data_IF_389056739828
#
_entry.id   IF_389056739828
#
_cell.length_a   1.000
_cell.length_b   1.000
_cell.length_c   1.000
_cell.angle_alpha   90.00
_cell.angle_beta   90.00
_cell.angle_gamma   90.00
#
_symmetry.space_group_name_H-M   'P 1'
#
loop_
_entity.id
_entity.type
_entity.pdbx_description
1 polymer ?
#
# COMPACT_ATOMS: atom_id res chain seq x y z
N UNK A 1 -9.53 -14.18 26.83
CA UNK A 1 -8.37 -14.61 25.64
C UNK A 1 -7.64 -13.65 26.13
N UNK A 2 -6.74 -13.47 26.03
CA UNK A 2 -5.26 -12.56 26.24
C UNK A 2 -4.86 -11.83 24.88
N UNK A 3 -5.61 -11.01 24.49
CA UNK A 3 -5.31 -10.39 22.69
C UNK A 3 -4.23 -9.50 23.02
N UNK A 4 -3.24 -10.08 22.14
CA UNK A 4 -2.01 -9.28 22.01
C UNK A 4 -2.55 -8.06 21.03
N UNK A 5 -1.61 -7.18 21.14
CA UNK A 5 -1.56 -5.65 20.17
C UNK A 5 0.16 -5.03 20.12
N UNK A 6 0.58 -4.38 18.89
CA UNK A 6 1.78 -4.38 18.11
C UNK A 6 1.63 -3.30 17.43
N UNK A 7 3.15 -2.00 17.70
CA UNK A 7 3.19 -1.20 16.73
C UNK A 7 4.02 -1.43 15.77
N UNK A 8 3.71 -0.64 14.50
CA UNK A 8 5.25 -1.24 13.36
C UNK A 8 5.68 0.20 13.10
N UNK A 9 7.17 0.85 12.65
CA UNK A 9 7.04 1.80 12.02
C UNK A 9 7.39 1.08 10.73
N UNK A 10 6.65 1.75 9.39
CA UNK A 10 7.28 0.87 8.59
C UNK A 10 8.52 2.20 7.74
N UNK A 11 9.99 1.62 7.89
CA UNK A 11 10.88 2.09 7.40
C UNK A 11 11.20 2.43 5.55
N UNK A 12 11.80 2.99 5.41
CA UNK A 12 12.30 3.33 3.67
C UNK A 12 12.61 2.27 2.86
N UNK A 13 12.29 1.51 2.07
CA UNK A 13 12.66 0.45 1.50
C UNK A 13 11.83 -1.21 1.89
N UNK A 14 10.56 -0.49 2.34
CA UNK A 14 9.54 -1.46 3.03
C UNK A 14 9.80 -2.50 4.12
N UNK A 15 10.86 -2.09 4.90
CA UNK A 15 11.39 -3.27 5.96
C UNK A 15 10.18 -1.87 7.29
N UNK A 16 9.53 -3.34 8.39
CA UNK A 16 8.92 -3.24 8.91
C UNK A 16 9.85 -3.51 10.30
N UNK A 17 9.20 -2.54 11.49
CA UNK A 17 10.53 -2.51 12.97
C UNK A 17 9.13 -2.00 13.52
N UNK A 18 9.16 -3.06 15.04
CA UNK A 18 8.33 -3.15 15.80
C UNK A 18 8.50 -1.91 17.01
N UNK A 19 8.03 -1.17 17.36
CA UNK A 19 8.34 0.46 17.94
C UNK A 19 7.44 0.19 18.95
N UNK A 20 7.64 1.04 20.20
CA UNK A 20 7.13 0.70 21.43
C UNK A 20 5.30 1.59 21.60
N UNK A 21 5.34 1.23 22.02
CA UNK A 21 3.46 1.33 21.79
C UNK A 21 3.46 2.83 22.67
N UNK A 22 2.81 3.92 21.90
CA UNK A 22 2.58 5.31 22.26
C UNK A 22 2.33 5.95 20.92
N UNK A 23 1.76 7.34 21.45
CA UNK A 23 1.26 7.91 20.79
C UNK A 23 2.28 8.84 20.15
N UNK A 24 3.09 8.92 20.63
CA UNK A 24 4.65 10.08 20.50
C UNK A 24 5.08 9.29 18.87
N UNK A 25 4.87 8.27 18.47
CA UNK A 25 5.30 7.85 17.17
C UNK A 25 4.74 8.22 15.97
N UNK A 26 3.40 8.74 16.10
CA UNK A 26 2.75 9.42 15.00
C UNK A 26 3.13 10.89 14.69
N UNK A 27 4.11 10.55 13.74
CA UNK A 27 5.09 11.87 12.87
C UNK A 27 4.09 12.18 12.17
N UNK A 28 4.13 13.45 10.96
CA UNK A 28 3.65 13.61 9.89
C UNK A 28 4.92 13.07 8.75
N UNK A 29 5.64 12.77 9.11
CA UNK A 29 6.81 11.95 8.15
C UNK A 29 6.78 10.32 8.19
N UNK A 30 5.54 9.69 8.95
CA UNK A 30 6.06 8.23 9.03
C UNK A 30 4.86 7.64 8.56
N UNK A 31 4.82 6.18 8.53
CA UNK A 31 3.64 5.17 8.51
C UNK A 31 3.76 4.97 9.61
N UNK A 32 2.53 4.57 10.35
CA UNK A 32 2.72 3.70 11.39
C UNK A 32 1.42 2.51 11.15
N UNK A 33 1.69 1.09 11.50
CA UNK A 33 0.67 -0.11 11.58
C UNK A 33 0.78 -0.73 12.83
N UNK A 34 -0.72 -0.24 13.17
CA UNK A 34 -1.31 -1.23 14.49
C UNK A 34 -2.12 -2.32 14.51
N UNK A 35 -1.39 -3.20 14.99
CA UNK A 35 -1.99 -4.46 14.93
C UNK A 35 -3.04 -4.95 16.12
N UNK A 36 -3.86 -4.67 16.19
CA UNK A 36 -4.89 -5.72 17.06
C UNK A 36 -5.80 -6.77 17.07
N UNK A 37 -5.63 -7.49 17.73
CA UNK A 37 -6.29 -9.08 17.73
C UNK A 37 -7.32 -8.67 18.01
N UNK A 38 -7.56 -7.76 19.44
CA UNK A 38 -9.26 -7.82 20.12
C UNK A 38 -9.88 -7.10 19.00
N UNK A 39 -9.91 -6.90 18.36
CA UNK A 39 -10.76 -5.98 17.23
C UNK A 39 -10.77 -6.54 15.71
N UNK A 40 -9.57 -7.59 16.05
CA UNK A 40 -9.68 -8.45 14.51
C UNK A 40 -9.25 -7.38 13.37
N UNK A 41 -8.12 -6.30 13.59
CA UNK A 41 -7.89 -4.95 12.57
C UNK A 41 -6.60 -4.94 12.51
N UNK A 42 -6.14 -4.68 11.56
CA UNK A 42 -4.59 -3.99 11.00
C UNK A 42 -5.29 -2.22 11.02
N UNK A 43 -4.95 -1.06 11.95
CA UNK A 43 -5.26 0.31 11.20
C UNK A 43 -3.33 0.62 10.84
N UNK A 44 -3.97 1.05 9.25
CA UNK A 44 -2.63 1.71 8.78
C UNK A 44 -2.86 3.30 8.78
N UNK A 45 -1.77 3.64 9.51
CA UNK A 45 -1.60 5.30 9.61
C UNK A 45 -0.90 5.69 8.59
N UNK A 46 -1.39 6.93 7.57
CA UNK A 46 -0.38 7.79 7.00
C UNK A 46 -0.11 9.00 7.55
N UNK A 47 1.07 9.81 8.12
CA UNK A 47 1.50 10.90 8.30
C UNK A 47 1.55 11.86 7.29
N UNK A 48 1.15 13.27 7.59
CA UNK A 48 0.95 14.23 6.44
C UNK A 48 1.91 14.18 5.41
N UNK A 49 2.61 14.13 5.61
CA UNK A 49 4.06 14.46 4.73
C UNK A 49 4.47 12.96 3.74
N UNK A 50 3.82 12.00 3.89
CA UNK A 50 3.79 10.64 3.65
C UNK A 50 3.13 10.87 1.90
N UNK A 51 4.70 10.67 1.20
CA UNK A 51 4.44 10.22 -0.45
C UNK A 51 3.86 9.13 -0.73
N UNK A 52 3.43 9.07 -1.40
CA UNK A 52 2.57 7.95 -2.29
C UNK A 52 3.10 6.77 -2.32
N UNK A 53 4.34 6.32 -2.59
CA UNK A 53 4.89 5.51 -2.68
C UNK A 53 5.81 4.87 -0.97
N UNK A 54 5.55 5.85 -0.14
CA UNK A 54 5.61 5.09 0.84
C UNK A 54 4.29 4.81 1.65
N UNK A 55 3.24 5.45 1.34
CA UNK A 55 1.91 4.68 1.85
C UNK A 55 1.59 3.57 0.77
N UNK A 56 2.00 3.03 -0.44
CA UNK A 56 1.80 1.76 -1.05
C UNK A 56 2.21 0.67 -0.45
N UNK A 57 3.74 1.00 0.13
CA UNK A 57 4.69 0.47 0.35
C UNK A 57 4.16 -0.11 1.62
N UNK A 58 3.86 0.48 2.55
CA UNK A 58 3.58 0.41 4.08
C UNK A 58 1.71 0.05 3.90
N UNK A 59 1.08 0.08 2.79
CA UNK A 59 -0.44 -0.37 2.74
C UNK A 59 0.05 -2.00 2.41
N UNK A 60 1.08 -2.52 1.21
CA UNK A 60 1.80 -3.79 0.93
C UNK A 60 2.37 -4.13 2.67
N UNK A 61 2.65 -3.77 3.23
CA UNK A 61 3.47 -4.54 4.41
C UNK A 61 2.38 -4.73 5.72
N UNK A 62 0.99 -3.84 5.53
CA UNK A 62 -0.25 -3.57 6.14
C UNK A 62 -0.60 -5.20 6.00
N UNK A 63 -0.87 -5.57 4.40
CA UNK A 63 -1.59 -6.63 3.76
C UNK A 63 -0.86 -7.96 3.73
N UNK A 64 0.33 -7.89 4.36
CA UNK A 64 1.27 -8.28 4.38
C UNK A 64 1.00 -9.53 5.62
N UNK A 65 1.14 -8.52 6.91
CA UNK A 65 0.66 -8.60 8.66
C UNK A 65 -0.51 -9.18 8.51
N UNK A 66 -1.52 -8.55 8.02
CA UNK A 66 -3.15 -9.10 7.90
C UNK A 66 -3.14 -10.49 7.73
N UNK A 67 -2.20 -10.86 6.33
CA UNK A 67 -2.36 -12.49 6.02
C UNK A 67 -1.36 -13.42 7.28
N UNK A 68 -0.40 -12.79 7.38
CA UNK A 68 1.02 -13.76 8.23
C UNK A 68 0.91 -13.58 9.50
N UNK A 69 0.52 -12.51 9.91
CA UNK A 69 0.90 -11.92 11.16
C UNK A 69 2.06 -11.43 11.04
N UNK A 70 2.63 -11.37 12.37
CA UNK A 70 4.06 -11.14 13.14
C UNK A 70 4.96 -11.95 13.47
N UNK A 71 5.58 -12.87 13.20
CA UNK A 71 6.87 -13.30 13.31
C UNK A 71 7.57 -13.02 14.56
N UNK A 72 7.54 -13.34 15.99
CA UNK A 72 8.52 -13.24 16.99
C UNK A 72 8.65 -14.26 18.11
N UNK A 73 10.16 -14.47 17.62
CA UNK A 73 10.56 -15.68 17.61
C UNK A 73 10.13 -16.91 17.09
N UNK A 74 9.54 -17.79 18.40
CA UNK A 74 9.00 -18.74 18.39
C UNK A 74 7.18 -18.77 17.77
N UNK A 75 6.67 -17.52 17.85
CA UNK A 75 5.20 -17.38 18.39
C UNK A 75 4.73 -16.62 17.12
N UNK A 76 3.51 -16.53 16.41
CA UNK A 76 2.79 -15.57 15.10
C UNK A 76 1.65 -14.73 16.04
N UNK A 77 2.13 -13.30 16.05
CA UNK A 77 0.78 -12.77 16.50
C UNK A 77 -0.10 -11.84 15.39
N UNK A 78 -1.38 -12.14 15.18
CA UNK A 78 -2.09 -11.41 14.58
C UNK A 78 -2.09 -12.15 13.30
N UNK A 79 -2.30 -13.24 13.49
CA UNK A 79 -2.61 -13.99 11.96
C UNK A 79 -3.71 -14.21 11.42
N UNK A 80 -4.48 -14.33 9.92
CA UNK A 80 -5.56 -14.20 9.38
C UNK A 80 -6.22 -13.28 10.09
N UNK A 81 -5.84 -11.47 9.70
CA UNK A 81 -7.14 -10.60 10.58
C UNK A 81 -8.29 -10.57 9.68
N UNK A 82 -8.98 -9.90 9.98
CA UNK A 82 -10.13 -9.96 9.08
C UNK A 82 -9.82 -8.68 8.13
N UNK A 83 -9.61 -7.34 8.95
CA UNK A 83 -9.58 -5.79 7.98
C UNK A 83 -8.46 -5.22 8.02
N UNK A 84 -7.90 -4.37 7.14
CA UNK A 84 -7.43 -3.38 7.28
C UNK A 84 -8.49 -1.75 7.61
N UNK A 85 -7.70 -1.00 8.52
CA UNK A 85 -8.69 0.52 8.39
C UNK A 85 -7.05 1.28 8.12
N UNK A 86 -7.59 1.90 7.07
CA UNK A 86 -6.34 2.45 6.23
C UNK A 86 -6.75 4.00 6.36
N UNK A 87 -5.41 5.02 7.08
CA UNK A 87 -6.61 6.15 7.97
C UNK A 87 -5.39 7.23 7.11
N UNK A 88 -5.95 8.39 6.57
CA UNK A 88 -4.56 9.48 5.81
C UNK A 88 -4.80 10.26 6.46
N UNK A 89 -3.83 10.78 7.04
CA UNK A 89 -3.90 11.79 8.17
C UNK A 89 -4.26 13.53 7.75
N UNK A 90 -4.19 12.93 6.06
CA UNK A 90 -4.14 14.64 5.33
C UNK A 90 -5.90 14.63 5.33
N UNK A 91 -6.84 13.80 5.51
CA UNK A 91 -8.19 13.31 4.97
C UNK A 91 -8.87 13.86 6.84
N UNK A 92 -8.28 13.29 7.82
CA UNK A 92 -8.81 13.14 9.60
C UNK A 92 -9.41 14.90 8.90
N UNK A 93 -10.47 14.64 9.69
CA UNK A 93 -11.10 16.44 9.88
C UNK A 93 -12.10 16.78 8.56
N UNK A 94 -11.70 16.43 7.68
CA UNK A 94 -11.91 16.85 5.97
C UNK A 94 -13.11 15.59 5.65
N UNK A 95 -12.55 14.61 5.96
CA UNK A 95 -13.47 13.09 5.25
C UNK A 95 -14.24 12.50 6.66
N UNK A 96 -15.43 12.40 6.33
CA UNK A 96 -16.29 12.05 7.81
C UNK A 96 -15.43 10.78 8.56
N UNK A 97 -15.39 9.44 7.40
CA UNK A 97 -15.00 8.35 7.51
C UNK A 97 -13.47 8.04 8.39
N UNK A 98 -12.28 8.91 7.51
CA UNK A 98 -11.37 8.91 8.29
C UNK A 98 -11.20 9.14 9.24
N UNK A 99 -11.96 10.21 10.24
CA UNK A 99 -12.33 10.77 11.06
C UNK A 99 -12.67 9.94 12.00
N UNK A 100 -13.34 9.27 11.70
CA UNK A 100 -14.61 8.03 12.70
C UNK A 100 -13.31 7.01 13.06
N UNK A 101 -12.31 6.44 11.74
CA UNK A 101 -11.32 5.50 12.36
C UNK A 101 -9.81 6.18 12.95
N UNK A 102 -9.92 7.27 12.55
CA UNK A 102 -8.92 7.86 13.63
C UNK A 102 -9.43 7.99 14.73
N UNK A 103 -10.51 7.88 14.83
CA UNK A 103 -10.50 8.26 16.83
C UNK A 103 -11.03 7.05 17.33
N UNK A 104 -11.45 6.33 16.72
CA UNK A 104 -11.45 4.67 17.21
C UNK A 104 -9.74 3.94 17.27
N UNK A 105 -8.86 4.33 16.89
CA UNK A 105 -7.39 4.13 16.80
C UNK A 105 -6.40 4.95 18.30
N UNK A 106 -7.15 6.30 18.28
CA UNK A 106 -7.47 7.14 19.65
C UNK A 106 -7.45 6.80 20.82
N UNK A 107 -8.98 5.74 20.58
CA UNK A 107 -9.33 5.33 21.55
C UNK A 107 -8.94 3.52 22.04
N UNK A 108 -8.09 3.02 20.90
CA UNK A 108 -7.28 1.55 21.29
C UNK A 108 -6.13 2.66 22.14
N UNK A 109 -5.33 3.49 21.51
CA UNK A 109 -4.29 4.05 22.17
C UNK A 109 -4.06 4.03 23.73
N UNK A 110 -5.61 5.01 23.86
CA UNK A 110 -5.72 5.33 25.20
C UNK A 110 -5.94 3.98 26.13
N UNK A 111 -6.49 2.81 25.75
CA UNK A 111 -6.76 1.75 26.83
C UNK A 111 -5.35 1.44 27.64
N UNK A 112 -6.01 1.25 28.59
CA UNK A 112 -4.70 0.64 29.79
C UNK A 112 -4.28 -0.55 29.06
N UNK A 113 -2.54 -0.84 28.69
CA UNK A 113 -2.19 -1.67 28.61
C UNK A 113 -0.64 -2.00 29.51
N UNK A 114 -0.25 -3.75 29.47
CA UNK A 114 0.57 -4.08 30.44
C UNK A 114 1.94 -4.47 29.25
N UNK A 115 2.95 -3.41 28.65
CA UNK A 115 4.16 -3.90 27.97
C UNK A 115 4.40 -5.18 28.92
N UNK A 116 4.67 -6.07 27.43
CA UNK A 116 5.35 -7.51 27.69
C UNK A 116 6.95 -7.30 26.60
N UNK A 117 7.87 -8.60 26.46
CA UNK A 117 8.83 -8.48 26.07
C UNK A 117 8.72 -8.08 24.66
N UNK A 118 9.52 -7.53 23.73
CA UNK A 118 10.00 -7.16 22.21
C UNK A 118 8.54 -6.10 21.68
N UNK A 119 8.26 -5.53 22.71
CA UNK A 119 7.36 -4.40 22.27
C UNK A 119 6.14 -4.53 22.32
N UNK A 120 5.84 -6.11 22.87
CA UNK A 120 4.11 -6.32 22.66
C UNK A 120 3.69 -6.12 23.93
N UNK A 121 1.99 -5.67 23.33
CA UNK A 121 1.32 -5.09 24.79
C UNK A 121 -0.04 -5.65 24.93
N UNK A 122 -0.37 -6.17 26.48
CA UNK A 122 -1.84 -7.06 26.10
C UNK A 122 -2.72 -5.60 27.15
N UNK A 123 -3.91 -5.94 26.65
CA UNK A 123 -4.99 -4.77 27.02
C UNK A 123 -5.37 -5.55 28.47
N UNK A 124 -5.06 -4.87 29.76
CA UNK A 124 -5.89 -5.59 30.80
C UNK A 124 -7.38 -5.63 30.42
N UNK A 125 -7.63 -6.88 30.96
CA UNK A 125 -8.95 -7.38 31.12
C UNK A 125 -8.83 -6.95 32.21
N UNK A 126 -9.46 -5.66 32.85
CA UNK A 126 -9.87 -5.57 34.32
C UNK A 126 -11.14 -5.05 34.14
N UNK A 127 -11.75 -6.07 34.65
CA UNK A 127 -13.42 -5.68 35.51
C UNK A 127 -13.96 -3.93 35.02
N UNK A 128 -14.49 -3.77 33.84
CA UNK A 128 -15.65 -2.98 33.96
C UNK A 128 -16.81 -3.18 34.93
N UNK A 129 -16.94 -2.25 36.02
CA UNK A 129 -17.54 -2.14 36.80
C UNK A 129 -19.46 -1.99 35.53
N UNK A 130 -19.94 -2.50 34.99
CA UNK A 130 -20.79 -2.69 34.17
C UNK A 130 -21.98 -1.51 35.00
N UNK A 131 -21.54 -0.17 34.74
CA UNK A 131 -22.70 0.83 35.24
C UNK A 131 -23.32 1.19 33.63
N UNK A 132 -23.74 -0.08 32.97
CA UNK A 132 -24.98 0.33 31.93
C UNK A 132 -26.83 -0.82 32.97
N UNK A 133 -26.56 0.88 33.34
CA UNK A 133 -28.74 0.55 33.94
C UNK A 133 -29.43 -1.01 33.22
N UNK A 134 -29.89 -1.67 34.11
CA UNK A 134 -30.77 -2.43 34.14
C UNK A 134 -31.50 -1.56 32.99
N UNK A 135 -31.46 -2.09 31.39
CA UNK A 135 -32.73 -2.28 30.49
C UNK A 135 -32.99 -3.60 30.37
N UNK A 136 -34.36 -3.81 31.33
CA UNK A 136 -35.51 -4.88 31.16
C UNK A 136 -36.35 -4.76 29.82
N UNK A 137 -35.25 -5.93 29.06
CA UNK A 137 -36.59 -6.25 27.86
C UNK A 137 -36.93 -7.60 27.76
N UNK A 138 -38.36 -7.70 27.56
CA UNK A 138 -39.37 -8.55 27.96
C UNK A 138 -39.32 -9.57 26.85
N UNK A 139 -39.28 -10.74 26.97
CA UNK A 139 -38.85 -12.13 26.28
C UNK A 139 -40.65 -12.26 25.44
N UNK A 140 -40.81 -12.47 24.18
CA UNK A 140 -41.14 -13.47 23.43
C UNK A 140 -40.49 -13.11 21.58
N UNK A 141 -40.80 -13.54 20.41
CA UNK A 141 -41.49 -14.97 20.07
C UNK A 141 -40.33 -15.90 19.25
N UNK A 142 -40.16 -17.04 19.85
CA UNK A 142 -39.49 -18.25 18.86
C UNK A 142 -40.33 -17.68 17.43
N UNK A 143 -39.36 -17.59 16.33
CA UNK A 143 -39.46 -17.75 15.16
C UNK A 143 -39.04 -19.39 14.67
N UNK A 144 -39.88 -19.93 13.92
CA UNK A 144 -39.39 -21.42 13.21
C UNK A 144 -38.79 -21.16 12.15
N UNK A 145 -37.59 -21.23 11.84
CA UNK A 145 -36.82 -21.88 10.67
C UNK A 145 -37.08 -23.02 10.27
N UNK A 146 -37.68 -22.36 9.30
CA UNK A 146 -37.86 -23.85 8.15
C UNK A 146 -36.57 -23.89 7.27
N UNK A 147 -36.71 -25.51 7.42
CA UNK A 147 -35.07 -26.01 6.24
C UNK A 147 -35.12 -25.57 4.66
N UNK A 148 -33.32 -24.95 4.54
CA UNK A 148 -33.52 -25.16 3.53
C UNK A 148 -32.89 -25.74 2.92
N UNK A 149 -32.49 -26.50 1.90
CA UNK A 149 -31.88 -27.71 1.00
C UNK A 149 -30.60 -27.75 1.06
N UNK A 150 -29.41 -28.87 0.97
CA UNK A 150 -28.36 -28.93 0.62
C UNK A 150 -27.86 -28.23 -0.47
N UNK A 151 -26.18 -28.32 0.07
CA UNK A 151 -25.55 -27.63 -1.43
C UNK A 151 -25.05 -28.96 -1.88
N UNK A 152 -25.29 -28.77 -3.33
CA UNK A 152 -24.40 -29.42 -4.78
C UNK A 152 -22.90 -29.80 -4.51
N UNK A 153 -22.59 -30.78 -4.73
CA UNK A 153 -21.11 -30.79 -4.37
C UNK A 153 -20.20 -30.56 -5.91
N UNK A 154 -19.33 -29.59 -6.22
CA UNK A 154 -18.71 -29.28 -7.40
C UNK A 154 -17.23 -30.28 -7.87
N UNK A 155 -16.95 -30.45 -9.05
CA UNK A 155 -16.26 -31.65 -9.17
C UNK A 155 -14.70 -31.50 -8.78
N UNK A 156 -14.07 -32.13 -8.22
CA UNK A 156 -12.56 -32.50 -7.86
C UNK A 156 -11.82 -32.23 -9.33
N UNK A 157 -10.93 -30.80 -9.23
CA UNK A 157 -10.05 -30.96 -10.56
C UNK A 157 -8.45 -31.54 -9.56
N UNK A 158 -7.68 -32.97 -10.11
CA UNK A 158 -6.67 -33.47 -10.05
C UNK A 158 -5.83 -32.69 -10.19
N UNK A 159 -4.62 -31.99 -9.37
CA UNK A 159 -3.21 -31.67 -10.24
C UNK A 159 -2.28 -32.81 -10.54
N UNK A 160 -1.78 -33.11 -11.75
CA UNK A 160 -0.86 -34.10 -12.34
C UNK A 160 0.58 -33.57 -11.95
N UNK A 161 1.18 -34.76 -11.29
CA UNK A 161 2.45 -34.42 -11.05
C UNK A 161 3.18 -34.83 -12.61
N UNK A 162 4.24 -34.69 -12.41
CA UNK A 162 5.72 -35.21 -13.23
C UNK A 162 6.08 -33.90 -13.46
N UNK A 163 7.80 -33.40 -13.57
CA UNK A 163 8.84 -34.26 -12.96
C UNK A 163 10.13 -33.45 -12.58
N UNK A 164 10.80 -33.80 -11.64
CA UNK A 164 11.95 -34.74 -11.71
C UNK A 164 12.41 -34.50 -12.70
N UNK A 165 13.84 -33.46 -12.03
CA UNK A 165 15.44 -33.56 -12.44
C UNK A 165 16.37 -33.35 -11.38
N UNK A 166 16.80 -34.32 -10.47
CA UNK A 166 17.79 -34.54 -9.34
C UNK A 166 19.33 -33.63 -10.02
N UNK A 167 20.23 -33.10 -8.54
CA UNK A 167 20.85 -32.99 -8.31
C UNK A 167 22.07 -32.66 -9.40
N UNK A 168 23.17 -31.89 -8.96
CA UNK A 168 24.31 -32.18 -8.01
C UNK A 168 25.02 -31.31 -7.74
N UNK A 169 25.52 -30.69 -6.41
CA UNK A 169 27.29 -30.60 -6.50
C UNK A 169 27.93 -29.20 -6.42
N UNK A 170 28.09 -28.73 -5.28
CA UNK A 170 29.66 -28.09 -5.17
C UNK A 170 30.17 -26.94 -5.10
N UNK A 171 30.33 -26.51 -3.39
CA UNK A 171 31.11 -25.57 -3.41
C UNK A 171 32.68 -25.49 -3.48
N UNK A 172 33.26 -24.66 -3.68
CA UNK A 172 34.90 -24.44 -3.88
C UNK A 172 35.73 -23.62 -3.48
N UNK A 173 36.12 -23.40 -2.38
CA UNK A 173 36.81 -22.17 -1.93
C UNK A 173 37.92 -21.82 -3.06
N UNK A 174 37.99 -20.53 -3.40
CA UNK A 174 38.95 -20.01 -4.09
C UNK A 174 39.58 -18.52 -2.80
N UNK A 175 40.56 -18.66 -2.10
CA UNK A 175 41.52 -17.82 -2.01
C UNK A 175 42.55 -17.59 -2.75
N UNK A 176 42.15 -16.21 -3.56
CA UNK A 176 43.50 -15.70 -4.56
C UNK A 176 43.50 -14.61 -4.33
N UNK A 177 44.73 -14.94 -3.96
CA UNK A 177 45.75 -13.62 -3.74
C UNK A 177 46.69 -12.95 -5.05
N UNK A 178 46.08 -12.56 -5.94
CA UNK A 178 46.56 -11.85 -6.98
C UNK A 178 46.68 -10.69 -6.85
N UNK A 179 47.74 -10.20 -6.95
CA UNK A 179 47.84 -8.63 -7.58
C UNK A 179 46.88 -7.68 -8.34
N UNK A 180 45.88 -6.94 -7.78
CA UNK A 180 44.92 -5.86 -8.32
C UNK A 180 45.71 -5.35 -10.03
N UNK A 181 45.02 -5.74 -10.93
CA UNK A 181 45.36 -5.29 -12.28
C UNK A 181 45.16 -3.27 -12.59
N UNK A 182 46.12 -2.77 -12.33
CA UNK A 182 46.19 -1.64 -12.56
C UNK A 182 45.39 -0.79 -13.45
N UNK A 183 44.13 -0.37 -13.49
CA UNK A 183 43.07 0.08 -14.77
C UNK A 183 43.82 1.28 -14.84
N UNK A 184 44.33 1.47 -15.92
CA UNK A 184 44.47 2.83 -16.63
C UNK A 184 42.55 3.25 -17.06
N UNK A 185 42.78 4.68 -16.56
CA UNK A 185 41.49 4.81 -17.19
C UNK A 185 41.31 5.09 -18.66
N UNK A 186 40.96 3.97 -19.57
CA UNK A 186 40.39 4.00 -20.69
C UNK A 186 39.59 5.24 -20.71
N UNK A 187 39.54 5.74 -21.06
CA UNK A 187 37.80 7.24 -21.52
C UNK A 187 37.31 6.26 -22.51
N UNK A 188 36.18 5.66 -22.33
CA UNK A 188 35.10 5.06 -23.03
C UNK A 188 34.41 6.87 -23.53
N UNK A 189 34.76 7.05 -24.69
CA UNK A 189 33.67 7.93 -25.45
C UNK A 189 32.29 7.60 -24.93
N UNK A 190 31.56 8.32 -24.15
CA UNK A 190 30.39 8.69 -24.15
C UNK A 190 29.46 8.01 -25.14
N UNK A 191 28.86 7.41 -25.76
CA UNK A 191 27.77 6.45 -26.27
C UNK A 191 27.37 8.29 -26.95
N UNK A 192 27.42 8.88 -27.88
CA UNK A 192 26.60 10.21 -28.35
C UNK A 192 25.13 9.23 -28.50
N UNK A 193 24.32 9.73 -28.01
CA UNK A 193 23.01 9.31 -27.96
C UNK A 193 22.59 10.25 -29.39
N UNK A 194 22.28 9.51 -30.38
CA UNK A 194 21.34 10.34 -31.45
C UNK A 194 20.31 10.14 -30.96
N UNK A 195 19.84 11.05 -30.35
CA UNK A 195 18.44 11.55 -30.15
C UNK A 195 17.84 12.11 -31.30
N UNK A 196 17.24 11.15 -32.02
CA UNK A 196 16.28 11.73 -33.06
C UNK A 196 15.62 12.88 -32.51
N UNK A 197 15.24 14.00 -33.21
CA UNK A 197 14.41 15.15 -33.20
C UNK A 197 13.10 14.67 -33.17
N UNK A 198 12.24 13.48 -33.53
CA UNK A 198 10.94 13.07 -33.28
C UNK A 198 11.01 11.92 -31.98
N UNK A 199 11.97 11.71 -31.56
CA UNK A 199 12.15 11.34 -30.33
C UNK A 199 12.30 12.19 -29.20
N UNK A 200 12.68 13.21 -29.51
CA UNK A 200 12.59 14.81 -28.56
C UNK A 200 11.12 15.23 -28.46
N UNK A 201 10.68 15.41 -29.80
CA UNK A 201 8.91 15.73 -29.20
C UNK A 201 8.48 14.95 -29.20
N UNK A 202 8.34 13.49 -29.25
CA UNK A 202 7.30 12.74 -28.26
C UNK A 202 7.64 12.67 -26.71
N UNK A 203 8.67 12.67 -26.37
CA UNK A 203 9.16 13.31 -24.43
C UNK A 203 9.03 14.07 -24.40
N UNK A 204 8.95 15.33 -25.36
CA UNK A 204 8.47 16.36 -24.59
C UNK A 204 7.05 16.57 -24.55
N UNK A 205 5.90 16.03 -25.49
CA UNK A 205 4.49 15.86 -25.59
C UNK A 205 4.07 14.78 -23.87
N UNK A 206 4.67 13.80 -23.99
CA UNK A 206 4.49 13.10 -22.51
C UNK A 206 4.40 13.82 -21.50
N UNK A 207 6.20 14.74 -21.20
CA UNK A 207 6.57 15.65 -20.48
C UNK A 207 5.23 16.48 -19.85
N UNK A 208 4.62 16.89 -21.30
CA UNK A 208 3.41 18.24 -21.50
C UNK A 208 2.69 17.33 -20.40
N UNK A 209 1.96 16.02 -20.65
CA UNK A 209 0.99 15.81 -19.75
C UNK A 209 1.00 15.74 -18.41
N UNK A 210 2.68 14.97 -18.43
CA UNK A 210 2.80 14.99 -16.84
C UNK A 210 2.64 16.17 -15.82
N UNK A 211 3.47 17.52 -16.63
CA UNK A 211 3.13 18.25 -15.81
C UNK A 211 1.97 18.80 -15.87
N UNK A 212 0.88 19.04 -16.82
CA UNK A 212 -1.13 19.23 -16.70
C UNK A 212 -1.23 18.61 -15.33
N UNK A 213 -0.58 17.32 -15.32
CA UNK A 213 -1.49 16.28 -14.40
C UNK A 213 -0.93 16.92 -12.50
N UNK A 214 0.32 16.95 -12.57
CA UNK A 214 1.16 17.94 -11.32
C UNK A 214 0.46 19.29 -11.39
N UNK A 215 -0.18 19.72 -11.49
CA UNK A 215 -0.49 21.30 -11.58
C UNK A 215 -1.93 21.14 -10.72
N UNK A 216 -2.46 19.99 -10.41
CA UNK A 216 -3.61 19.43 -9.81
C UNK A 216 -3.51 18.26 -8.34
N UNK A 217 -2.63 17.74 -9.09
CA UNK A 217 -2.39 16.29 -8.05
C UNK A 217 -0.79 16.79 -7.28
N UNK A 218 -0.88 16.39 -6.37
CA UNK A 218 0.31 16.94 -5.43
C UNK A 218 1.44 15.50 -5.88
N UNK A 219 0.82 14.42 -5.90
CA UNK A 219 1.40 13.54 -6.00
C UNK A 219 0.73 12.45 -6.82
N UNK A 220 1.92 11.53 -7.88
CA UNK A 220 1.96 10.89 -9.09
C UNK A 220 2.24 9.74 -9.13
N UNK A 221 1.70 8.77 -9.36
CA UNK A 221 2.69 7.55 -10.00
C UNK A 221 2.39 7.24 -11.46
N UNK A 222 3.39 7.12 -12.00
CA UNK A 222 3.71 7.35 -13.52
C UNK A 222 4.55 5.49 -13.83
N UNK A 223 3.67 4.88 -14.54
CA UNK A 223 3.98 3.78 -15.27
C UNK A 223 3.89 3.22 -15.97
N UNK A 224 5.56 3.11 -16.92
CA UNK A 224 5.02 2.87 -18.43
C UNK A 224 4.61 1.07 -18.55
N UNK A 225 4.11 0.86 -19.43
CA UNK A 225 3.35 -0.76 -19.67
C UNK A 225 4.59 -1.06 -20.56
N UNK A 226 4.35 -2.81 -20.86
CA UNK A 226 4.73 -3.14 -22.32
C UNK A 226 4.56 -2.90 -23.44
N UNK A 227 3.02 -2.53 -23.48
CA UNK A 227 2.03 -2.25 -24.99
C UNK A 227 3.11 -0.40 -25.00
N UNK A 228 3.46 -0.01 -24.49
CA UNK A 228 4.16 1.15 -24.72
C UNK A 228 3.16 2.45 -24.19
N UNK A 229 1.92 2.06 -23.18
CA UNK A 229 1.42 2.96 -22.59
C UNK A 229 1.88 3.26 -21.41
N UNK A 230 1.20 5.12 -21.26
CA UNK A 230 1.30 5.18 -19.64
C UNK A 230 0.49 5.51 -18.43
N UNK A 231 0.34 4.72 -17.23
CA UNK A 231 -0.59 4.55 -16.41
C UNK A 231 0.01 6.02 -15.48
N UNK A 232 -1.20 6.67 -15.35
CA UNK A 232 -1.06 7.65 -14.32
C UNK A 232 -1.93 7.70 -13.25
N UNK A 233 -1.73 7.08 -12.41
CA UNK A 233 -2.09 6.64 -11.11
C UNK A 233 -2.27 8.04 -9.41
N UNK A 234 -3.10 8.24 -8.83
CA UNK A 234 -2.73 8.99 -7.40
C UNK A 234 -3.21 7.87 -6.50
N UNK A 235 -3.15 8.14 -5.04
CA UNK A 235 -3.59 7.31 -4.16
C UNK A 235 -4.95 6.39 -4.54
N UNK A 236 -6.08 7.64 -4.50
CA UNK A 236 -7.26 7.09 -4.53
C UNK A 236 -7.76 6.91 -5.60
N UNK A 237 -6.76 6.18 -7.03
CA UNK A 237 -6.73 5.24 -7.66
C UNK A 237 -6.47 5.85 -8.97
N UNK A 238 -6.74 5.21 -10.50
CA UNK A 238 -5.96 5.70 -11.92
C UNK A 238 -6.65 7.18 -12.13
N UNK A 239 -5.81 7.81 -12.95
CA UNK A 239 -6.20 9.45 -12.90
C UNK A 239 -6.30 9.06 -14.83
N UNK A 240 -5.38 8.69 -15.81
CA UNK A 240 -5.48 8.46 -17.05
C UNK A 240 -4.45 7.40 -17.29
N UNK A 241 -5.07 7.16 -18.87
CA UNK A 241 -3.74 5.89 -18.98
C UNK A 241 -3.78 6.36 -20.61
N UNK A 242 -2.80 6.86 -21.49
CA UNK A 242 -2.25 7.10 -22.54
C UNK A 242 -1.42 6.26 -23.32
N UNK A 243 -1.52 6.47 -24.80
CA UNK A 243 -1.12 5.46 -25.68
C UNK A 243 -0.26 6.67 -26.76
N UNK A 244 0.96 6.82 -27.24
CA UNK A 244 1.63 7.30 -28.33
C UNK A 244 1.33 6.49 -29.27
N UNK A 245 0.60 7.11 -30.56
CA UNK A 245 0.91 6.82 -31.75
C UNK A 245 1.69 7.09 -32.92
N UNK A 246 2.14 6.27 -33.84
CA UNK A 246 3.00 7.28 -34.67
C UNK A 246 2.42 8.48 -35.57
N UNK A 247 3.15 9.35 -35.12
CA UNK A 247 3.13 10.87 -35.40
C UNK A 247 2.85 11.93 -34.04
N UNK A 248 3.60 11.12 -33.12
CA UNK A 248 3.86 11.79 -31.86
C UNK A 248 2.21 12.75 -31.25
N UNK A 249 1.40 11.78 -31.55
CA UNK A 249 -0.16 12.04 -31.10
C UNK A 249 -0.35 10.93 -29.64
N UNK A 250 -1.11 12.14 -28.87
CA UNK A 250 -1.24 11.20 -27.69
C UNK A 250 -2.95 10.36 -27.72
N UNK A 251 -2.92 9.59 -27.24
CA UNK A 251 -4.25 9.21 -27.17
C UNK A 251 -4.84 8.38 -26.07
N UNK A 252 -5.59 8.99 -25.31
CA UNK A 252 -6.28 8.97 -23.82
C UNK A 252 -7.41 7.98 -23.94
N UNK A 253 -6.99 6.79 -23.25
CA UNK A 253 -7.94 5.52 -23.27
C UNK A 253 -9.80 6.21 -22.83
N UNK A 254 -10.38 5.24 -23.34
CA UNK A 254 -11.68 5.70 -22.80
C UNK A 254 -11.99 5.99 -21.39
N UNK A 255 -11.22 4.89 -20.42
CA UNK A 255 -11.38 5.40 -18.96
C UNK A 255 -10.59 6.13 -18.22
N UNK A 256 -9.86 6.83 -19.26
CA UNK A 256 -9.34 7.87 -18.87
C UNK A 256 -9.82 9.37 -18.02
N UNK A 257 -9.56 9.45 -16.99
CA UNK A 257 -10.37 10.87 -16.39
C UNK A 257 -11.69 10.21 -15.44
N UNK A 258 -12.06 9.15 -15.65
CA UNK A 258 -13.24 8.33 -15.09
C UNK A 258 -13.76 9.03 -13.63
N UNK A 259 -12.56 8.84 -12.93
CA UNK A 259 -12.67 9.47 -11.66
C UNK A 259 -12.65 10.44 -11.15
N UNK A 260 -12.63 11.49 -11.80
CA UNK A 260 -11.63 12.73 -12.05
C UNK A 260 -12.81 13.49 -11.47
N UNK A 261 -13.12 14.87 -11.51
CA UNK A 261 -13.73 15.95 -11.76
C UNK A 261 -13.43 16.39 -12.87
N UNK A 262 -15.05 16.11 -13.80
CA UNK A 262 -14.70 16.96 -15.45
C UNK A 262 -13.92 18.37 -15.24
N UNK A 263 -14.31 19.23 -14.68
CA UNK A 263 -13.34 20.79 -14.17
C UNK A 263 -11.88 20.11 -14.52
N UNK A 264 -11.04 19.30 -13.98
CA UNK A 264 -9.65 18.97 -14.07
C UNK A 264 -9.53 18.41 -15.15
N UNK A 265 -10.01 17.78 -15.66
CA UNK A 265 -9.93 16.82 -16.45
C UNK A 265 -10.42 18.32 -17.52
N UNK A 266 -10.53 18.95 -17.68
CA UNK A 266 -10.88 20.17 -18.88
C UNK A 266 -9.68 21.07 -18.45
N UNK A 267 -9.14 21.26 -17.81
CA UNK A 267 -8.09 21.81 -17.78
C UNK A 267 -7.07 21.49 -17.77
N UNK A 268 -6.43 20.20 -17.26
CA UNK A 268 -5.64 19.31 -18.09
C UNK A 268 -5.33 19.52 -19.59
N UNK A 269 -6.11 19.22 -19.87
CA UNK A 269 -6.49 19.36 -21.79
C UNK A 269 -6.12 20.72 -22.16
N UNK A 270 -6.84 21.80 -21.43
CA UNK A 270 -6.21 22.72 -21.80
C UNK A 270 -5.30 23.21 -21.63
N UNK A 271 -4.25 22.88 -20.92
CA UNK A 271 -3.14 22.87 -20.07
C UNK A 271 -1.98 22.16 -21.32
N UNK A 272 -2.42 20.86 -21.72
CA UNK A 272 -1.69 20.42 -22.62
C UNK A 272 -1.61 20.71 -24.17
N UNK A 273 -3.38 21.32 -24.33
CA UNK A 273 -3.29 21.95 -25.89
C UNK A 273 -2.36 23.27 -25.39
N UNK A 274 -1.93 24.10 -24.80
CA UNK A 274 -1.02 25.40 -24.68
C UNK A 274 0.24 25.14 -24.66
N UNK A 275 0.92 23.78 -23.88
CA UNK A 275 2.06 23.51 -23.77
C UNK A 275 2.59 22.96 -25.22
N UNK A 276 1.15 22.69 -25.45
CA UNK A 276 1.30 21.32 -26.97
C UNK A 276 1.87 22.84 -27.98
N UNK A 277 1.59 23.80 -28.22
CA UNK A 277 1.89 25.24 -29.10
C UNK A 277 3.54 25.23 -28.98
N UNK A 278 4.29 25.02 -27.68
CA UNK A 278 5.46 25.25 -27.74
C UNK A 278 6.21 24.59 -28.66
N UNK A 279 6.07 23.33 -29.24
CA UNK A 279 6.42 22.56 -30.37
C UNK A 279 5.78 22.39 -31.33
#
# INVERSE_FOLDING_TARGET
MTSFALMFKVLEGGLIDPIKWSKDSFLPDTSIIVLDEDSESVYLWHGVQQGLVARRTALRQADSIKGHGYTLGKSIIGRDIKSIKEIDARKVGKVPVDTELNQSLQDLLDKKYTELDNNVITFQVGTATSNFGKIKVKPKPKVEVKSQPAPIPKPTVSPKASSSVKSTNVASEYEDTGPLPSIKPTTIPSPAIEISKSGLQTNAKVSFVFSAILEHFSDIWISKKQDGSYSVEEMDGPICTFHLKEGSKINFTANSFSRINPKIKTAIQKKFIELSKLI
#
